data_IF_358261432186
#
_entry.id   IF_358261432186
#
_cell.length_a   1.000
_cell.length_b   1.000
_cell.length_c   1.000
_cell.angle_alpha   90.00
_cell.angle_beta   90.00
_cell.angle_gamma   90.00
#
_symmetry.space_group_name_H-M   'P 1'
#
loop_
_entity.id
_entity.type
_entity.pdbx_description
1 polymer ?
#
# COMPACT_ATOMS: atom_id res chain seq x y z
N UNK A 1 -36.35 9.01 -12.65
CA UNK A 1 -35.54 7.18 -12.41
C UNK A 1 -34.24 8.13 -12.92
N UNK A 2 -33.12 7.89 -12.17
CA UNK A 2 -31.88 8.15 -12.57
C UNK A 2 -31.43 7.02 -12.87
N UNK A 3 -30.39 6.69 -14.01
CA UNK A 3 -29.44 5.47 -14.08
C UNK A 3 -28.58 5.19 -13.16
N UNK A 4 -28.88 4.07 -12.25
CA UNK A 4 -27.66 3.55 -11.50
C UNK A 4 -26.02 3.44 -11.94
N UNK A 5 -25.87 4.00 -12.96
CA UNK A 5 -24.82 3.46 -13.54
C UNK A 5 -23.91 4.61 -13.39
N UNK A 6 -23.96 5.62 -12.63
CA UNK A 6 -22.80 6.63 -12.43
C UNK A 6 -22.48 6.24 -11.12
N UNK A 7 -21.11 5.80 -11.28
CA UNK A 7 -20.32 5.56 -10.20
C UNK A 7 -19.53 6.84 -9.59
N UNK A 8 -19.34 7.95 -8.47
CA UNK A 8 -18.64 8.52 -8.37
C UNK A 8 -17.43 8.48 -8.10
N UNK A 9 -16.19 9.07 -9.33
CA UNK A 9 -15.14 7.98 -9.77
C UNK A 9 -14.47 9.85 -9.61
N UNK A 10 -12.83 9.83 -9.06
CA UNK A 10 -12.24 11.03 -9.32
C UNK A 10 -12.13 11.18 -11.01
N UNK A 11 -11.96 12.64 -11.24
CA UNK A 11 -11.34 13.04 -12.62
C UNK A 11 -10.50 12.48 -13.36
N UNK A 12 -9.48 12.38 -12.41
CA UNK A 12 -8.11 11.20 -13.26
C UNK A 12 -8.80 9.51 -13.57
N UNK A 13 -9.28 9.51 -12.57
CA UNK A 13 -10.13 7.90 -12.69
C UNK A 13 -10.97 7.48 -13.53
N UNK A 14 -12.18 8.51 -13.88
CA UNK A 14 -13.04 8.44 -15.09
C UNK A 14 -11.93 8.70 -16.62
N UNK A 15 -10.98 9.50 -16.52
CA UNK A 15 -10.43 9.49 -17.24
C UNK A 15 -9.65 8.17 -17.97
N UNK A 16 -9.38 7.78 -16.96
CA UNK A 16 -8.64 6.53 -17.54
C UNK A 16 -9.67 5.25 -17.48
N UNK A 17 -10.44 5.18 -16.99
CA UNK A 17 -12.41 4.33 -16.68
C UNK A 17 -12.36 4.65 -18.35
N UNK A 18 -12.58 5.82 -19.54
CA UNK A 18 -13.40 5.76 -20.67
C UNK A 18 -11.81 5.81 -22.12
N UNK A 19 -10.63 5.98 -21.33
CA UNK A 19 -9.48 5.20 -22.65
C UNK A 19 -9.24 4.21 -22.29
N UNK A 20 -9.87 3.27 -21.66
CA UNK A 20 -9.65 1.77 -21.68
C UNK A 20 -10.80 0.60 -21.83
N UNK A 21 -11.07 0.72 -22.93
CA UNK A 21 -12.40 -0.33 -23.42
C UNK A 21 -11.71 -2.47 -23.33
N UNK A 22 -12.24 -2.62 -22.26
CA UNK A 22 -11.50 -3.86 -21.93
C UNK A 22 -11.91 -4.86 -22.69
N UNK A 23 -10.50 -5.43 -23.59
CA UNK A 23 -10.67 -6.46 -24.45
C UNK A 23 -10.97 -8.39 -23.75
N UNK A 24 -10.70 -8.26 -22.70
CA UNK A 24 -10.72 -9.46 -21.64
C UNK A 24 -11.39 -9.44 -20.40
N UNK A 25 -12.41 -10.45 -19.70
CA UNK A 25 -12.83 -10.58 -18.76
C UNK A 25 -11.30 -9.81 -17.70
N UNK A 26 -10.37 -10.22 -17.50
CA UNK A 26 -9.46 -9.95 -16.68
C UNK A 26 -9.82 -8.75 -16.66
N UNK A 27 -9.24 -7.50 -17.61
CA UNK A 27 -9.43 -6.25 -17.74
C UNK A 27 -10.83 -5.65 -17.70
N UNK A 28 -11.82 -6.15 -17.29
CA UNK A 28 -13.04 -5.57 -16.73
C UNK A 28 -12.69 -4.74 -15.26
N UNK A 29 -12.75 -3.35 -15.28
CA UNK A 29 -12.72 -2.45 -14.27
C UNK A 29 -13.50 -3.44 -12.85
N UNK A 30 -12.85 -3.23 -11.85
CA UNK A 30 -13.90 -3.52 -10.64
C UNK A 30 -14.86 -2.88 -10.30
N UNK A 31 -16.28 -3.65 -10.56
CA UNK A 31 -17.32 -3.58 -10.07
C UNK A 31 -17.57 -3.42 -8.70
N UNK A 32 -17.83 -1.93 -8.03
CA UNK A 32 -17.43 -2.06 -6.71
C UNK A 32 -19.08 -2.16 -6.09
N UNK A 33 -19.97 -2.89 -6.29
CA UNK A 33 -20.92 -3.67 -5.97
C UNK A 33 -21.11 -4.74 -6.15
N UNK A 34 -20.26 -5.61 -7.14
CA UNK A 34 -20.26 -7.35 -7.15
C UNK A 34 -18.71 -7.48 -7.00
N UNK A 35 -17.64 -7.02 -7.14
CA UNK A 35 -16.68 -7.08 -6.40
C UNK A 35 -16.11 -6.88 -4.95
N UNK A 36 -16.91 -7.72 -4.14
CA UNK A 36 -16.09 -7.70 -2.58
C UNK A 36 -14.63 -7.95 -2.37
N UNK A 37 -14.15 -6.91 -2.39
CA UNK A 37 -12.38 -7.13 -2.45
C UNK A 37 -12.07 -6.28 -1.27
N UNK A 38 -13.02 -5.55 -0.26
CA UNK A 38 -12.27 -4.68 0.67
C UNK A 38 -12.11 -5.41 1.85
N UNK A 39 -13.25 -6.88 2.09
CA UNK A 39 -13.38 -7.85 3.16
C UNK A 39 -12.28 -8.83 3.41
N UNK A 40 -11.22 -8.48 1.98
CA UNK A 40 -9.62 -9.82 2.19
C UNK A 40 -8.61 -8.76 2.50
N UNK A 41 -7.64 -9.46 2.67
CA UNK A 41 -6.00 -8.36 3.04
C UNK A 41 -5.47 -8.95 0.90
N UNK A 42 -5.62 -7.87 0.36
CA UNK A 42 -5.05 -8.31 -0.75
C UNK A 42 -3.54 -7.37 -1.19
N UNK A 43 -4.05 -5.71 -0.60
CA UNK A 43 -2.69 -4.50 -1.19
C UNK A 43 -1.96 -5.11 0.26
N UNK A 44 -0.57 -5.22 0.02
CA UNK A 44 1.02 -5.50 0.63
C UNK A 44 1.85 -4.69 -0.27
N UNK A 45 2.58 -4.02 1.03
CA UNK A 45 3.76 -3.17 0.55
C UNK A 45 5.60 -3.95 1.12
N UNK A 46 6.37 -3.56 0.66
CA UNK A 46 7.89 -4.20 0.66
C UNK A 46 8.45 -2.96 0.84
N UNK A 47 9.41 -2.93 1.91
CA UNK A 47 10.52 -1.76 1.98
C UNK A 47 11.68 -2.82 1.51
N UNK A 48 12.61 -2.27 0.26
CA UNK A 48 13.50 -2.93 -0.57
C UNK A 48 14.62 -1.65 0.09
N UNK A 49 15.59 -2.80 0.69
CA UNK A 49 16.87 -1.34 0.58
C UNK A 49 18.02 -2.44 0.08
N UNK A 50 18.67 -1.34 -0.44
CA UNK A 50 19.80 -2.14 -1.46
C UNK A 50 21.12 -1.37 -0.99
N UNK A 51 22.06 -1.87 -0.43
CA UNK A 51 23.43 -1.55 0.23
C UNK A 51 23.87 -1.21 -1.08
N UNK A 52 25.08 -0.50 -0.86
CA UNK A 52 25.90 -0.20 -2.12
C UNK A 52 26.94 1.27 -1.86
N UNK A 53 27.77 1.54 -2.80
CA UNK A 53 29.05 2.43 -2.66
C UNK A 53 28.19 4.18 -2.83
N UNK A 54 27.20 4.71 -2.07
CA UNK A 54 27.23 5.70 -1.87
C UNK A 54 25.82 6.10 -0.79
N UNK A 55 24.32 7.23 -0.86
CA UNK A 55 23.62 7.26 0.00
C UNK A 55 22.73 5.99 -0.07
N UNK A 56 22.33 5.83 1.37
CA UNK A 56 21.70 4.45 1.35
C UNK A 56 20.53 4.73 -0.27
N UNK A 57 20.20 3.50 -0.71
CA UNK A 57 19.13 3.21 -1.72
C UNK A 57 18.21 2.72 -1.05
N UNK A 58 16.81 3.19 -1.41
CA UNK A 58 15.52 2.67 -0.65
C UNK A 58 14.38 2.75 -1.29
N UNK A 59 13.84 1.31 -1.21
CA UNK A 59 12.33 2.11 -2.25
C UNK A 59 10.99 1.77 -1.39
N UNK A 60 9.85 2.05 -1.18
CA UNK A 60 8.43 1.21 -0.90
C UNK A 60 8.00 1.05 -1.88
N UNK A 61 7.76 -0.72 -2.01
CA UNK A 61 7.08 -1.36 -3.03
C UNK A 61 5.71 -2.26 -2.84
N UNK A 62 4.79 -1.57 -3.76
CA UNK A 62 2.86 -1.81 -3.18
C UNK A 62 2.87 -3.10 -4.46
N UNK A 63 2.08 -3.75 -4.30
CA UNK A 63 1.84 -5.01 -4.93
C UNK A 63 0.52 -5.33 -4.60
N UNK A 64 -0.09 -6.45 -5.28
CA UNK A 64 -1.43 -7.37 -5.12
C UNK A 64 -1.08 -8.50 -4.57
N UNK A 65 -1.32 -9.08 -3.89
CA UNK A 65 -1.10 -10.65 -3.29
C UNK A 65 -2.48 -10.51 -2.59
N UNK A 66 -2.97 -11.80 -4.02
CA UNK A 66 -4.41 -11.68 -3.94
C UNK A 66 -4.57 -13.17 -2.77
N UNK A 67 -6.34 -12.83 -2.29
CA UNK A 67 -6.49 -13.80 -1.61
C UNK A 67 -6.69 -15.24 -2.29
N UNK A 68 -5.96 -16.49 -1.31
CA UNK A 68 -5.96 -17.24 -1.66
C UNK A 68 -7.46 -17.91 -2.38
N UNK A 69 -8.38 -17.53 -1.88
CA UNK A 69 -10.10 -17.78 -2.20
C UNK A 69 -10.48 -17.06 -3.25
N UNK A 70 -10.22 -16.33 -3.76
CA UNK A 70 -9.99 -15.66 -4.97
C UNK A 70 -10.33 -17.03 -6.42
N UNK A 71 -11.12 -16.79 -7.08
CA UNK A 71 -10.55 -17.06 -8.74
C UNK A 71 -9.64 -16.69 -9.43
N UNK A 72 -9.28 -16.89 -10.37
CA UNK A 72 -8.08 -16.02 -11.20
C UNK A 72 -9.15 -14.92 -11.89
N UNK A 73 -10.05 -15.35 -12.66
CA UNK A 73 -10.45 -13.83 -12.77
C UNK A 73 -10.54 -12.27 -12.03
N UNK A 74 -10.49 -12.71 -10.58
CA UNK A 74 -10.98 -11.58 -9.66
C UNK A 74 -9.55 -11.17 -9.43
N UNK A 75 -8.73 -11.96 -9.06
CA UNK A 75 -7.26 -11.74 -9.18
C UNK A 75 -6.57 -11.29 -10.34
N UNK A 76 -6.97 -11.17 -11.14
CA UNK A 76 -6.47 -10.51 -12.91
C UNK A 76 -7.14 -9.06 -13.02
N UNK A 77 -8.16 -8.91 -12.39
CA UNK A 77 -8.79 -7.74 -12.65
C UNK A 77 -8.49 -6.66 -11.35
N UNK A 78 -8.29 -7.18 -10.21
CA UNK A 78 -7.16 -6.22 -9.07
C UNK A 78 -5.97 -5.95 -9.75
N UNK A 79 -5.09 -7.08 -10.30
CA UNK A 79 -4.00 -6.50 -10.47
C UNK A 79 -4.11 -5.96 -11.96
N UNK A 80 -4.76 -6.01 -12.57
CA UNK A 80 -5.11 -5.07 -13.62
C UNK A 80 -5.50 -3.67 -13.39
N UNK A 81 -6.88 -3.01 -12.44
CA UNK A 81 -6.61 -2.40 -11.91
C UNK A 81 -5.58 -1.66 -11.37
N UNK A 82 -5.01 -2.18 -10.19
CA UNK A 82 -3.29 -1.65 -9.47
C UNK A 82 -2.93 -1.10 -10.78
N UNK A 83 -2.66 -2.08 -11.52
CA UNK A 83 -1.53 -1.61 -13.10
C UNK A 83 -1.93 -0.37 -13.65
N UNK A 84 -3.55 -0.28 -14.20
CA UNK A 84 -4.16 0.58 -14.86
C UNK A 84 -4.08 1.73 -14.07
N UNK A 85 -4.29 2.04 -12.71
CA UNK A 85 -3.93 3.10 -12.17
C UNK A 85 -2.55 3.18 -11.44
N UNK A 86 -1.98 2.97 -11.76
CA UNK A 86 0.05 2.99 -11.11
C UNK A 86 -0.39 3.31 -9.68
N UNK A 87 -1.07 2.54 -8.85
CA UNK A 87 -1.04 2.28 -7.47
C UNK A 87 0.55 1.95 -6.69
N UNK A 88 0.82 1.38 -7.41
CA UNK A 88 2.53 1.08 -6.79
C UNK A 88 3.21 2.74 -7.07
N UNK A 89 3.38 2.96 -7.90
CA UNK A 89 4.09 4.58 -8.08
C UNK A 89 3.20 5.77 -7.17
N UNK A 90 1.84 5.71 -7.95
CA UNK A 90 0.89 6.71 -6.51
C UNK A 90 1.23 6.72 -5.07
N UNK A 91 1.50 5.33 -4.78
CA UNK A 91 1.35 5.14 -2.80
C UNK A 91 2.88 5.04 -2.90
N UNK A 92 3.62 5.12 -3.21
CA UNK A 92 5.10 5.26 -3.35
C UNK A 92 5.70 6.83 -2.95
N UNK A 93 4.56 7.49 -3.62
CA UNK A 93 5.11 8.78 -3.37
C UNK A 93 4.72 9.32 -2.38
N UNK A 94 3.37 8.64 -1.62
CA UNK A 94 2.52 9.55 -0.86
C UNK A 94 3.71 8.83 0.41
N UNK A 95 4.32 7.80 0.26
CA UNK A 95 4.78 6.83 1.40
C UNK A 95 6.31 8.06 2.10
N UNK A 96 6.59 8.45 0.59
CA UNK A 96 8.01 9.47 0.94
C UNK A 96 7.71 10.10 2.38
N UNK A 97 6.45 10.62 2.13
CA UNK A 97 6.50 11.89 3.59
C UNK A 97 5.87 11.36 5.12
N UNK A 98 5.25 10.06 4.91
CA UNK A 98 4.77 9.29 5.79
C UNK A 98 5.99 8.75 6.78
N UNK A 99 7.08 8.41 5.95
CA UNK A 99 8.19 7.80 6.42
C UNK A 99 9.09 8.44 7.28
N UNK A 100 9.38 9.87 6.53
CA UNK A 100 9.84 11.11 6.90
C UNK A 100 8.85 11.30 8.86
N UNK A 101 8.00 11.08 8.74
CA UNK A 101 6.86 11.95 9.89
C UNK A 101 6.53 10.46 11.01
N UNK A 102 6.39 9.32 10.42
CA UNK A 102 6.48 8.16 11.26
C UNK A 102 7.91 8.33 11.67
N UNK A 103 9.17 8.07 11.07
CA UNK A 103 10.34 7.86 11.96
C UNK A 103 10.56 8.84 12.51
N UNK A 104 10.85 9.98 12.48
CA UNK A 104 10.54 11.17 14.03
C UNK A 104 9.96 10.48 14.89
N UNK A 105 8.64 9.97 15.12
CA UNK A 105 7.52 9.85 16.16
C UNK A 105 8.80 8.45 17.01
N UNK A 106 9.44 7.37 16.02
CA UNK A 106 9.97 6.22 16.23
C UNK A 106 11.22 6.37 16.70
N UNK A 107 11.72 7.32 16.63
CA UNK A 107 13.04 7.02 17.79
C UNK A 107 12.66 7.25 19.33
N UNK A 108 11.89 8.46 19.60
CA UNK A 108 11.08 8.14 21.36
C UNK A 108 11.24 6.86 21.85
N UNK A 109 10.13 6.01 20.96
CA UNK A 109 10.00 4.64 21.12
C UNK A 109 11.11 3.78 21.34
N UNK A 110 12.27 3.74 20.01
CA UNK A 110 14.02 3.56 19.76
C UNK A 110 14.04 3.34 21.63
N UNK A 111 14.13 5.05 21.56
CA UNK A 111 15.29 4.68 22.93
C UNK A 111 14.54 4.62 23.82
N UNK A 112 13.46 4.49 24.06
CA UNK A 112 12.62 3.92 24.83
C UNK A 112 12.82 2.41 25.28
N UNK A 113 12.42 1.35 24.22
CA UNK A 113 12.50 -0.05 24.02
C UNK A 113 13.04 -0.60 23.27
N UNK A 114 14.18 0.32 22.14
CA UNK A 114 14.53 -0.50 21.33
C UNK A 114 13.45 -1.05 20.26
N UNK A 115 14.20 -2.10 18.91
CA UNK A 115 13.57 -2.74 17.68
C UNK A 115 12.04 -3.39 18.41
N UNK A 116 11.97 -4.06 19.61
CA UNK A 116 10.60 -4.91 19.88
C UNK A 116 9.99 -3.87 20.04
N UNK A 117 9.87 -2.19 20.51
CA UNK A 117 9.01 -1.58 20.91
C UNK A 117 8.44 -0.64 19.21
N UNK A 118 9.53 -0.11 18.59
CA UNK A 118 9.25 0.12 17.12
C UNK A 118 8.58 -0.60 16.19
N UNK A 119 8.98 -1.91 16.13
CA UNK A 119 7.81 -3.16 15.75
C UNK A 119 6.36 -2.78 16.45
N UNK A 120 6.07 -3.16 17.76
CA UNK A 120 4.83 -2.55 18.24
C UNK A 120 4.23 -1.66 18.11
N UNK A 121 4.98 -0.33 17.48
CA UNK A 121 4.21 0.40 17.58
C UNK A 121 3.23 0.68 15.94
N UNK A 122 4.71 0.46 14.94
CA UNK A 122 4.33 -0.09 13.68
C UNK A 122 3.16 -0.96 13.73
N UNK A 123 2.96 -2.06 14.53
CA UNK A 123 1.40 -3.14 14.67
C UNK A 123 0.67 -2.30 14.95
N UNK A 124 0.83 -1.11 15.74
CA UNK A 124 -0.49 -0.47 16.19
C UNK A 124 -1.33 -0.04 15.10
N UNK A 125 -0.52 1.09 14.48
CA UNK A 125 -0.72 2.09 13.40
C UNK A 125 -1.12 1.47 12.16
N UNK A 126 -0.49 0.20 12.19
CA UNK A 126 -1.12 -0.65 11.31
C UNK A 126 -2.91 -1.36 11.33
N UNK A 127 -2.92 -1.65 12.74
CA UNK A 127 -4.40 -1.85 12.85
C UNK A 127 -5.36 -0.75 13.10
N UNK A 128 -4.64 0.46 13.81
CA UNK A 128 -5.07 1.53 13.48
C UNK A 128 -5.73 1.87 12.26
N UNK A 129 -5.01 2.48 11.08
CA UNK A 129 -4.94 1.95 9.93
C UNK A 129 -6.02 1.38 9.10
N UNK A 130 -5.64 0.23 9.37
CA UNK A 130 -6.58 -0.79 8.67
C UNK A 130 -8.29 -0.91 9.54
N UNK A 131 -8.66 -0.29 10.39
CA UNK A 131 -10.14 -0.71 11.19
C UNK A 131 -11.40 0.16 9.78
N UNK A 132 -10.93 0.85 9.55
CA UNK A 132 -12.12 1.74 8.15
C UNK A 132 -11.62 1.02 6.96
N UNK A 133 -10.87 0.72 6.79
CA UNK A 133 -10.72 -0.14 5.43
C UNK A 133 -9.18 -1.33 5.80
N UNK A 134 -9.27 -2.31 4.90
CA UNK A 134 -8.27 -3.13 5.18
C UNK A 134 -7.46 -3.30 4.33
N UNK A 135 -7.45 -2.47 3.25
CA UNK A 135 -6.80 -2.32 2.30
C UNK A 135 -6.17 -0.49 1.89
N UNK A 136 -6.04 -0.21 3.20
CA UNK A 136 -4.97 0.80 3.52
C UNK A 136 -3.77 0.57 2.81
N UNK A 137 -3.32 2.16 2.09
CA UNK A 137 -1.99 2.10 1.64
C UNK A 137 -0.67 2.47 3.21
N UNK A 138 -1.24 3.34 4.12
CA UNK A 138 -0.73 3.08 4.98
C UNK A 138 -0.17 1.59 6.05
N UNK A 139 -1.64 1.50 6.17
CA UNK A 139 -1.46 0.30 6.70
C UNK A 139 -0.62 -1.08 6.14
N UNK A 140 -0.46 -1.28 4.67
CA UNK A 140 0.49 -1.89 3.94
C UNK A 140 1.99 -1.70 4.29
N UNK A 141 1.75 0.06 4.15
CA UNK A 141 3.07 0.38 4.54
C UNK A 141 4.08 -0.11 5.63
N UNK A 142 2.77 0.56 7.08
CA UNK A 142 3.23 0.03 8.43
C UNK A 142 3.52 -1.74 8.80
N UNK A 143 3.13 -2.62 7.72
CA UNK A 143 3.00 -3.78 8.14
C UNK A 143 4.63 -4.43 7.29
N UNK A 144 5.16 -3.46 6.07
CA UNK A 144 6.26 -3.55 5.83
C UNK A 144 7.23 -3.23 6.34
N UNK A 145 6.84 -2.07 7.35
CA UNK A 145 7.87 -1.50 8.22
C UNK A 145 8.46 -2.72 9.36
N UNK A 146 7.24 -2.78 10.12
CA UNK A 146 7.39 -3.75 11.40
C UNK A 146 8.19 -5.10 11.22
N UNK A 147 7.71 -5.56 9.55
CA UNK A 147 8.40 -6.81 8.92
C UNK A 147 10.10 -6.74 9.07
N UNK A 148 10.24 -5.45 8.61
CA UNK A 148 11.53 -4.66 8.22
C UNK A 148 12.84 -4.95 9.31
N UNK A 149 13.15 -5.62 9.83
CA UNK A 149 14.43 -6.19 11.19
C UNK A 149 15.22 -4.43 10.81
N UNK A 150 15.93 -4.54 9.72
CA UNK A 150 16.75 -3.15 9.55
C UNK A 150 16.08 -1.99 9.59
N UNK A 151 14.75 -1.60 9.62
CA UNK A 151 14.36 -0.85 9.83
C UNK A 151 13.92 -0.43 11.41
N UNK A 152 12.96 -1.12 11.66
CA UNK A 152 13.37 -1.51 13.44
C UNK A 152 14.55 -1.57 14.48
N UNK A 153 15.56 -1.59 13.70
CA UNK A 153 16.69 -1.48 14.14
C UNK A 153 17.02 0.00 14.15
N UNK A 154 16.15 0.77 13.17
CA UNK A 154 16.92 1.93 13.33
C UNK A 154 17.24 2.92 11.86
N UNK A 155 17.02 2.22 11.23
CA UNK A 155 17.05 2.32 9.47
C UNK A 155 16.14 3.50 9.49
N UNK A 156 15.20 3.55 10.04
CA UNK A 156 14.00 4.79 9.60
C UNK A 156 15.29 6.51 9.85
N UNK A 157 16.28 6.49 10.60
CA UNK A 157 17.10 7.32 10.94
C UNK A 157 18.26 7.60 9.40
N UNK A 158 18.63 6.65 8.72
CA UNK A 158 18.84 6.67 7.31
C UNK A 158 17.66 7.17 6.20
N UNK A 159 16.83 6.82 6.61
CA UNK A 159 15.14 7.53 5.44
C UNK A 159 15.24 8.92 5.86
N UNK A 160 15.49 9.49 7.02
CA UNK A 160 14.89 10.63 7.41
C UNK A 160 15.98 11.63 7.14
N UNK A 161 17.46 10.97 6.54
CA UNK A 161 18.93 12.08 6.41
C UNK A 161 18.63 12.22 5.07
N UNK A 162 18.30 11.26 4.19
CA UNK A 162 18.16 11.67 2.56
C UNK A 162 16.98 12.19 2.11
#
# INVERSE_FOLDING_TARGET
MVPDNLIPVCADCNTIKLDRFPATGGEQSLHPYYDDIEDQLWLRAELLVQPGPGPLDWRVRYFVDPHHTWGEDLADRVRFHFDAFELDSLFAKQCADELVTVGAALEEVFLAGGAGDVRAELASLMRFRSKPRRNNWMAALYRALANSHWYCEGGFRDIAAG
#
